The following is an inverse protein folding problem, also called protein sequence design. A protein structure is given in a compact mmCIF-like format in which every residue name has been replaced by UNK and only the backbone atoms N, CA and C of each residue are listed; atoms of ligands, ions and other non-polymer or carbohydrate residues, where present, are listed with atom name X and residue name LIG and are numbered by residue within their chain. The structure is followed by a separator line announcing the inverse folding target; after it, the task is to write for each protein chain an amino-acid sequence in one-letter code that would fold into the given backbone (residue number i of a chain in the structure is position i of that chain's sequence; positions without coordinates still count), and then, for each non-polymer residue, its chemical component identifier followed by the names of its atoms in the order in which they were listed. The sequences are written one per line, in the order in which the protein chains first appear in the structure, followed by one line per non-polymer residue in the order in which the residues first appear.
data_IF_960410332710
#
_entry.id   IF_960410332710
#
_cell.length_a   1.000
_cell.length_b   1.000
_cell.length_c   1.000
_cell.angle_alpha   90.00
_cell.angle_beta   90.00
_cell.angle_gamma   90.00
#
_symmetry.space_group_name_H-M   'P 1'
#
loop_
_entity.id
_entity.type
_entity.pdbx_description
1 polymer ?
#
# COMPACT_ATOMS: atom_id res chain seq x y z
N UNK A 1 -12.15 -0.16 17.36
CA UNK A 1 -12.43 0.66 17.04
C UNK A 1 -13.70 1.41 17.48
N UNK A 2 -14.29 1.05 18.67
CA UNK A 2 -15.41 0.86 18.93
C UNK A 2 -15.77 2.85 20.02
N UNK A 3 -14.47 2.65 20.70
CA UNK A 3 -14.27 4.58 21.14
C UNK A 3 -14.60 5.71 19.64
N UNK A 4 -13.48 5.35 19.00
CA UNK A 4 -13.51 6.00 17.76
C UNK A 4 -14.65 6.15 17.04
N UNK A 5 -15.96 5.29 17.25
CA UNK A 5 -17.41 5.67 16.23
C UNK A 5 -18.04 6.30 17.49
N UNK A 6 -17.70 6.16 18.86
CA UNK A 6 -18.62 6.61 19.68
C UNK A 6 -18.45 7.97 19.91
N UNK A 7 -16.83 8.93 19.52
CA UNK A 7 -16.67 9.84 19.19
C UNK A 7 -16.86 10.93 17.86
N UNK A 8 -17.10 10.17 17.44
CA UNK A 8 -17.16 10.35 15.69
C UNK A 8 -18.11 9.46 14.96
N UNK A 9 -19.84 9.97 15.56
CA UNK A 9 -20.46 8.82 14.95
C UNK A 9 -21.03 9.09 13.42
N UNK A 10 -20.45 10.12 12.69
CA UNK A 10 -20.96 11.00 11.37
C UNK A 10 -19.59 9.92 10.57
N UNK A 11 -18.75 9.89 11.08
CA UNK A 11 -17.25 9.42 10.53
C UNK A 11 -17.45 8.29 9.83
N UNK A 12 -17.26 8.22 8.57
CA UNK A 12 -16.94 6.47 7.84
C UNK A 12 -15.63 5.75 7.95
N UNK A 13 -16.00 5.18 9.02
CA UNK A 13 -14.26 4.40 9.75
C UNK A 13 -14.11 3.45 8.28
N UNK A 14 -13.56 3.22 7.36
CA UNK A 14 -12.80 2.24 6.05
C UNK A 14 -11.94 1.38 6.84
N UNK A 15 -11.42 1.57 7.67
CA UNK A 15 -10.34 1.25 7.92
C UNK A 15 -9.13 1.85 8.84
N UNK A 16 -8.13 0.88 9.17
CA UNK A 16 -6.90 1.62 10.70
C UNK A 16 -5.58 1.78 9.89
N UNK A 17 -5.08 2.96 9.39
CA UNK A 17 -3.97 3.36 8.75
C UNK A 17 -2.55 3.09 9.45
N UNK A 18 -2.85 2.53 10.71
CA UNK A 18 -2.07 1.85 11.42
C UNK A 18 -1.74 0.67 11.35
N UNK A 19 -2.56 -0.37 10.96
CA UNK A 19 -2.68 -1.92 10.62
C UNK A 19 -2.06 -1.93 9.17
N UNK A 20 -2.48 -0.78 8.03
CA UNK A 20 -2.56 -0.58 7.08
C UNK A 20 -1.05 -0.71 7.00
N UNK A 21 -0.10 0.44 7.48
CA UNK A 21 1.15 1.14 7.67
C UNK A 21 1.91 -0.17 7.88
N UNK A 22 1.64 -1.24 9.49
CA UNK A 22 2.41 -2.67 10.05
C UNK A 22 2.28 -3.69 9.02
N UNK A 23 1.30 -3.78 7.83
CA UNK A 23 1.21 -4.91 6.81
C UNK A 23 1.94 -4.65 5.81
N UNK A 24 1.95 -3.43 5.33
CA UNK A 24 3.47 -2.97 4.17
C UNK A 24 4.57 -3.17 4.48
N UNK A 25 4.85 -2.76 5.62
CA UNK A 25 6.22 -2.80 6.67
C UNK A 25 6.79 -4.21 6.68
N UNK A 26 5.44 -5.45 7.30
CA UNK A 26 5.83 -7.01 6.92
C UNK A 26 6.06 -7.45 5.60
N UNK A 27 5.16 -6.77 5.01
CA UNK A 27 5.59 -7.24 3.55
C UNK A 27 6.99 -7.01 2.68
N UNK A 28 7.13 -5.91 2.45
CA UNK A 28 8.85 -5.45 2.74
C UNK A 28 10.08 -6.20 3.68
N UNK A 29 9.58 -6.28 4.80
CA UNK A 29 10.73 -6.94 5.17
C UNK A 29 10.85 -8.38 4.90
N UNK A 30 9.88 -9.37 4.37
CA UNK A 30 9.30 -10.82 3.79
C UNK A 30 9.83 -10.74 3.12
N UNK A 31 10.21 -9.63 1.32
CA UNK A 31 10.83 -9.57 0.53
C UNK A 31 12.34 -10.17 0.52
N UNK A 32 12.92 -10.82 -0.52
CA UNK A 32 14.44 -11.31 -0.45
C UNK A 32 15.43 -9.39 -0.62
N UNK A 33 14.55 -8.98 -0.95
CA UNK A 33 15.34 -7.35 -1.38
C UNK A 33 15.52 -6.87 0.08
N UNK A 34 15.62 -7.12 1.04
CA UNK A 34 15.35 -7.00 2.82
C UNK A 34 16.54 -5.56 2.71
N UNK A 35 17.97 -6.54 2.12
CA UNK A 35 19.38 -5.98 2.47
C UNK A 35 19.45 -4.11 1.69
N UNK A 36 18.92 -4.46 0.40
CA UNK A 36 18.94 -3.50 -0.41
C UNK A 36 17.65 -2.21 -0.12
N UNK A 37 16.89 -2.67 0.16
CA UNK A 37 15.63 -1.66 0.58
C UNK A 37 16.32 -0.62 2.14
N UNK A 38 17.13 -1.81 3.04
CA UNK A 38 17.82 -1.65 4.15
C UNK A 38 18.90 -0.39 4.25
N UNK A 39 19.38 -0.55 2.74
CA UNK A 39 20.82 0.12 2.66
C UNK A 39 20.55 1.69 2.04
N UNK A 40 19.15 1.56 1.28
CA UNK A 40 18.46 3.05 0.66
C UNK A 40 17.44 3.64 1.00
N UNK A 41 17.37 4.98 1.70
CA UNK A 41 16.62 5.81 2.49
C UNK A 41 15.47 6.25 1.36
N UNK A 42 15.77 6.43 -0.02
CA UNK A 42 14.98 6.29 -1.20
C UNK A 42 13.91 5.48 -1.35
N UNK A 43 14.75 4.12 -1.63
CA UNK A 43 14.03 2.94 -1.82
C UNK A 43 12.79 3.11 -0.54
N UNK A 44 12.81 3.15 0.87
CA UNK A 44 12.15 3.28 2.03
C UNK A 44 11.12 3.90 1.77
N UNK A 45 11.68 5.17 1.06
CA UNK A 45 10.34 6.62 1.41
C UNK A 45 9.41 5.67 0.15
N UNK A 46 9.96 6.00 -1.18
CA UNK A 46 9.22 5.36 -2.66
C UNK A 46 8.65 3.86 -1.80
N UNK A 47 8.84 3.04 -1.27
CA UNK A 47 8.10 2.08 -0.55
C UNK A 47 6.85 2.16 0.08
N UNK A 48 6.93 3.27 1.17
CA UNK A 48 6.33 3.81 2.33
C UNK A 48 5.12 5.07 1.58
N UNK A 49 5.99 5.36 0.14
CA UNK A 49 4.52 6.43 -0.54
C UNK A 49 3.51 5.93 -0.58
N UNK A 50 3.26 4.72 -0.59
CA UNK A 50 2.31 3.67 -0.82
C UNK A 50 0.90 3.76 0.23
N UNK A 51 1.50 3.99 1.21
CA UNK A 51 0.89 4.86 2.56
C UNK A 51 0.17 5.83 2.15
N UNK A 52 0.30 6.93 1.54
CA UNK A 52 -0.59 7.99 1.10
C UNK A 52 -2.04 7.78 0.13
N UNK A 53 -1.93 6.63 -0.17
CA UNK A 53 -2.98 6.45 -1.19
C UNK A 53 -4.21 6.02 -0.20
N UNK A 54 -4.04 5.68 1.53
CA UNK A 54 -4.88 6.18 2.69
C UNK A 54 -5.72 7.28 2.41
N UNK A 55 -4.81 8.64 2.01
CA UNK A 55 -5.34 9.81 1.75
C UNK A 55 -6.17 10.41 0.90
N UNK A 56 -6.19 9.20 -0.18
CA UNK A 56 -6.42 9.58 -1.86
C UNK A 56 -8.00 9.10 -1.94
N UNK A 57 -8.88 10.01 -2.33
CA UNK A 57 -10.56 9.96 -2.55
C UNK A 57 -10.75 8.53 -3.08
N UNK A 58 -11.72 8.02 -2.72
CA UNK A 58 -11.86 6.50 -3.16
C UNK A 58 -12.00 6.66 -5.16
N UNK A 59 -12.76 7.32 -4.91
CA UNK A 59 -12.35 7.03 -7.11
C UNK A 59 -11.34 7.13 -7.57
N UNK A 60 -10.26 8.00 -7.19
CA UNK A 60 -8.98 8.43 -7.50
C UNK A 60 -7.78 7.30 -7.13
N UNK A 61 -7.98 6.48 -5.79
CA UNK A 61 -7.17 5.62 -5.77
C UNK A 61 -6.34 4.81 -6.83
N UNK A 62 -7.23 4.40 -7.82
CA UNK A 62 -6.56 3.59 -8.43
C UNK A 62 -5.74 4.05 -9.66
N UNK A 63 -6.30 5.49 -9.68
CA UNK A 63 -5.54 6.44 -10.97
C UNK A 63 -4.41 6.62 -10.21
N UNK A 64 -4.12 6.96 -8.98
CA UNK A 64 -2.62 7.39 -8.18
C UNK A 64 -2.19 6.75 -7.98
N UNK A 65 -2.33 5.46 -7.56
CA UNK A 65 -1.62 4.32 -7.51
C UNK A 65 -0.79 3.57 -8.46
N UNK A 66 -1.47 3.83 -9.87
CA UNK A 66 -0.56 3.39 -11.23
C UNK A 66 0.07 4.66 -11.38
N UNK A 67 -0.42 6.08 -11.03
CA UNK A 67 0.76 6.92 -11.39
C UNK A 67 1.74 6.51 -10.44
N UNK A 68 1.97 6.14 -9.26
CA UNK A 68 2.88 6.21 -7.70
C UNK A 68 3.47 5.17 -8.35
N UNK A 69 3.31 3.72 -8.94
CA UNK A 69 3.84 2.59 -9.46
C UNK A 69 4.37 3.17 -10.40
N UNK A 70 4.62 3.82 -11.16
CA UNK A 70 5.33 4.65 -12.66
C UNK A 70 6.58 5.22 -12.69
N UNK A 71 6.76 5.71 -11.21
CA UNK A 71 8.23 6.50 -10.56
C UNK A 71 8.79 5.15 -10.16
N UNK A 72 8.43 3.91 -10.26
CA UNK A 72 9.34 3.15 -9.56
C UNK A 72 10.56 2.78 -10.33
N UNK A 73 12.01 3.06 -10.11
CA UNK A 73 12.93 2.85 -11.19
C UNK A 73 13.16 1.20 -11.94
N UNK A 74 12.67 0.30 -10.65
CA UNK A 74 12.54 -1.22 -11.40
C UNK A 74 11.64 -1.51 -10.33
N UNK A 75 10.31 -1.89 -11.32
CA UNK A 75 9.16 -2.07 -11.46
C UNK A 75 9.22 -3.80 -10.76
N UNK A 76 10.11 -4.45 -11.55
CA UNK A 76 10.55 -5.77 -11.20
C UNK A 76 10.54 -6.53 -10.38
N UNK A 77 11.55 -5.59 -9.51
CA UNK A 77 12.56 -6.14 -8.07
C UNK A 77 11.46 -5.74 -7.25
N UNK A 78 10.52 -4.65 -7.53
CA UNK A 78 9.37 -4.42 -6.35
C UNK A 78 7.89 -4.59 -6.47
N UNK A 79 8.03 -5.67 -7.74
CA UNK A 79 6.78 -5.77 -8.01
C UNK A 79 5.65 -6.84 -7.17
N UNK A 80 6.16 -7.94 -6.72
CA UNK A 80 5.85 -9.16 -5.67
C UNK A 80 4.91 -8.14 -3.99
N UNK A 81 5.68 -6.52 -4.24
CA UNK A 81 5.15 -5.75 -2.94
C UNK A 81 4.02 -5.13 -3.52
N UNK A 82 3.82 -4.21 -5.11
CA UNK A 82 3.31 -3.52 -5.63
C UNK A 82 1.89 -4.49 -5.85
N UNK A 83 2.32 -5.90 -6.39
CA UNK A 83 1.43 -6.91 -6.73
C UNK A 83 0.42 -7.19 -5.10
N UNK A 84 0.82 -7.26 -4.33
CA UNK A 84 0.39 -7.46 -2.93
C UNK A 84 -0.50 -6.37 -2.19
N UNK A 85 -0.02 -5.22 -2.31
CA UNK A 85 -0.42 -3.88 -2.11
C UNK A 85 -1.83 -3.65 -3.11
N UNK A 86 -1.85 -3.95 -4.26
CA UNK A 86 -2.82 -3.70 -5.29
C UNK A 86 -3.98 -4.64 -4.79
N UNK A 87 -3.87 -5.98 -5.17
CA UNK A 87 -4.32 -7.24 -4.90
C UNK A 87 -4.83 -7.22 -3.40
N UNK A 88 -4.34 -6.92 -2.38
CA UNK A 88 -5.16 -6.81 -0.71
C UNK A 88 -5.62 -5.21 -0.74
N UNK A 89 -5.71 -4.12 -1.43
CA UNK A 89 -6.00 -2.83 -0.43
C UNK A 89 -6.81 -1.97 -1.85
N UNK A 90 -6.58 -2.37 -3.07
CA UNK A 90 -7.35 -1.60 -4.19
C UNK A 90 -8.16 -2.38 -4.74
N UNK A 91 -8.32 -3.53 -5.30
CA UNK A 91 -8.97 -4.40 -5.67
C UNK A 91 -10.06 -5.53 -4.79
N UNK A 92 -9.11 -5.49 -3.45
CA UNK A 92 -9.88 -6.01 -2.83
C UNK A 92 -9.65 -7.72 -2.71
N UNK A 93 -10.02 -8.60 -1.84
CA UNK A 93 -9.85 -9.58 -1.31
C UNK A 93 -10.28 -10.84 -2.04
N UNK A 94 -11.43 -10.36 -2.94
CA UNK A 94 -12.72 -10.85 -3.43
C UNK A 94 -11.81 -11.32 -5.17
N UNK A 95 -10.74 -11.08 -5.25
CA UNK A 95 -10.03 -11.19 -6.49
C UNK A 95 -8.65 -11.77 -6.16
N UNK A 96 -8.79 -13.00 -5.22
CA UNK A 96 -7.71 -13.51 -4.86
C UNK A 96 -6.97 -13.59 -6.02
N UNK A 97 -6.26 -13.81 -7.43
CA UNK A 97 -5.36 -13.90 -8.51
C UNK A 97 -5.05 -12.47 -8.95
N UNK A 98 -5.56 -11.42 -8.73
CA UNK A 98 -5.22 -9.91 -9.32
C UNK A 98 -3.98 -9.87 -9.06
N UNK A 99 -3.09 -9.86 -10.91
CA UNK A 99 -1.78 -9.42 -10.93
C UNK A 99 -1.96 -7.80 -11.29
N UNK A 100 -0.76 -6.73 -10.63
CA UNK A 100 -0.66 -5.77 -11.24
C UNK A 100 0.06 -5.97 -12.03
N UNK A 101 -0.43 -5.53 -13.25
CA UNK A 101 0.47 -5.31 -14.46
C UNK A 101 0.60 -3.84 -14.82
N UNK A 102 1.99 -3.54 -15.02
CA UNK A 102 2.54 -1.95 -15.70
C UNK A 102 1.93 -1.51 -16.55
#
# INVERSE_FOLDING_TARGET
MNAARHAFQDADIKGCFFHLSQSLIRKINSVVLKSVIESDIQVKLMLKSLLSLAFVPLKDVRKNFDLLSATFLDVDAYNDILTYFFSTYIKGAARRNAQFSP
#
